data_IF_129915626448
#
_entry.id   IF_129915626448
#
_cell.length_a   1.000
_cell.length_b   1.000
_cell.length_c   1.000
_cell.angle_alpha   90.00
_cell.angle_beta   90.00
_cell.angle_gamma   90.00
#
_symmetry.space_group_name_H-M   'P 1'
#
loop_
_entity.id
_entity.type
_entity.pdbx_description
1 polymer ?
#
# COMPACT_ATOMS: atom_id res chain seq x y z
N UNK A 1 7.73 -0.69 14.80
CA UNK A 1 7.25 -0.19 13.31
C UNK A 1 8.90 0.23 12.35
N UNK A 2 8.69 -0.94 11.35
CA UNK A 2 10.17 -1.25 11.22
C UNK A 2 11.02 -1.91 11.47
N UNK A 3 12.44 -1.50 11.96
CA UNK A 3 13.73 -2.41 12.82
C UNK A 3 13.04 -3.40 14.01
N UNK A 4 12.50 -2.15 15.11
CA UNK A 4 12.45 -2.03 16.36
C UNK A 4 10.75 -2.25 16.64
N UNK A 5 10.31 -3.71 16.18
CA UNK A 5 9.25 -4.07 16.77
C UNK A 5 8.59 -4.44 17.76
N UNK A 6 7.42 -3.85 18.37
CA UNK A 6 6.73 -4.23 19.74
C UNK A 6 5.29 -4.68 18.98
N UNK A 7 4.97 -5.53 20.30
CA UNK A 7 3.54 -6.30 20.51
C UNK A 7 2.53 -4.94 19.85
N UNK A 8 2.22 -4.16 20.39
CA UNK A 8 1.09 -2.81 19.73
C UNK A 8 2.20 -1.75 19.60
N UNK A 9 1.26 -0.90 19.05
CA UNK A 9 1.99 0.65 18.42
C UNK A 9 1.66 1.52 19.75
N UNK A 10 1.04 1.17 20.50
CA UNK A 10 0.75 2.45 22.00
C UNK A 10 2.32 1.87 22.53
N UNK A 11 2.63 0.99 22.84
CA UNK A 11 4.09 0.59 23.57
C UNK A 11 5.34 1.78 23.35
N UNK A 12 5.12 1.69 22.43
CA UNK A 12 6.20 2.97 21.73
C UNK A 12 6.06 4.05 22.70
N UNK A 13 4.99 4.39 22.80
CA UNK A 13 5.14 5.67 24.32
C UNK A 13 4.63 5.52 25.40
N UNK A 14 4.63 4.28 25.71
CA UNK A 14 4.45 3.85 27.11
C UNK A 14 5.13 4.29 28.39
N UNK A 15 4.54 4.72 29.60
CA UNK A 15 5.63 4.92 30.67
C UNK A 15 6.31 4.05 31.37
N UNK A 16 6.20 2.46 30.94
CA UNK A 16 7.33 1.48 31.01
C UNK A 16 8.36 0.91 30.75
N UNK A 17 9.42 1.43 31.43
CA UNK A 17 11.07 1.60 30.16
C UNK A 17 11.19 0.10 29.71
N UNK A 18 10.60 -0.75 29.92
CA UNK A 18 10.77 -1.68 29.06
C UNK A 18 10.00 -2.27 27.95
N UNK A 19 9.22 -1.10 27.12
CA UNK A 19 8.46 -0.94 26.40
C UNK A 19 8.60 0.46 25.22
N UNK A 20 8.75 1.52 26.77
CA UNK A 20 8.90 3.07 26.18
C UNK A 20 10.62 3.07 24.98
N UNK A 21 9.80 3.71 23.75
CA UNK A 21 11.10 4.07 22.73
C UNK A 21 11.64 5.69 23.07
N UNK A 22 12.57 5.45 23.38
CA UNK A 22 13.15 7.48 23.60
C UNK A 22 12.96 7.99 22.49
N UNK A 23 13.39 7.60 21.97
CA UNK A 23 13.69 8.29 20.66
C UNK A 23 12.07 8.32 19.84
N UNK A 24 11.24 7.64 19.76
CA UNK A 24 9.57 7.87 19.35
C UNK A 24 9.17 8.54 20.36
N UNK A 25 8.82 8.82 21.82
CA UNK A 25 8.56 9.44 22.39
C UNK A 25 8.34 11.22 22.78
N UNK A 26 10.02 10.72 22.73
CA UNK A 26 10.18 12.16 22.83
C UNK A 26 9.97 13.28 21.38
N UNK A 27 10.04 12.49 19.98
CA UNK A 27 10.05 13.37 18.55
C UNK A 27 7.98 13.79 18.71
N UNK A 28 7.32 12.83 19.66
CA UNK A 28 6.17 13.62 19.37
C UNK A 28 4.97 13.05 20.37
N UNK A 29 4.19 13.39 20.67
CA UNK A 29 2.89 12.56 21.72
C UNK A 29 2.17 11.68 20.95
N UNK A 30 2.04 10.19 21.34
CA UNK A 30 1.08 9.60 21.02
C UNK A 30 0.03 10.05 20.68
N UNK A 31 -0.64 11.08 21.24
CA UNK A 31 -2.38 11.61 20.58
C UNK A 31 -2.16 12.21 19.55
N UNK A 32 -1.22 12.83 19.41
CA UNK A 32 -0.67 13.96 17.95
C UNK A 32 -0.36 12.95 17.28
N UNK A 33 0.21 11.47 17.26
CA UNK A 33 1.02 10.81 16.16
C UNK A 33 -0.58 10.36 15.59
N UNK A 34 -1.40 9.44 16.52
CA UNK A 34 -2.78 9.13 16.20
C UNK A 34 -3.22 10.06 15.62
N UNK A 35 -3.45 11.48 15.84
CA UNK A 35 -4.25 12.45 15.05
C UNK A 35 -3.74 12.50 13.23
N UNK A 36 -2.69 12.50 13.43
CA UNK A 36 -1.94 12.85 12.01
C UNK A 36 -2.55 11.47 11.04
N UNK A 37 -2.18 10.06 11.70
CA UNK A 37 -2.90 8.91 11.02
C UNK A 37 -3.95 8.98 10.69
N UNK A 38 -4.91 9.40 11.93
CA UNK A 38 -6.46 9.18 11.26
C UNK A 38 -6.81 10.49 10.38
N UNK A 39 -6.10 11.30 10.15
CA UNK A 39 -6.54 12.68 8.94
C UNK A 39 -5.84 12.22 7.79
N UNK A 40 -4.65 11.01 7.72
CA UNK A 40 -3.59 11.36 6.53
C UNK A 40 -4.54 11.43 5.86
N UNK A 41 -4.66 12.05 4.41
CA UNK A 41 -5.09 12.43 2.94
C UNK A 41 -4.20 12.33 1.82
N UNK A 42 -4.45 11.98 0.62
CA UNK A 42 -3.30 11.73 -0.30
C UNK A 42 -4.20 12.55 -1.53
N UNK A 43 -5.48 12.62 -1.72
CA UNK A 43 -6.18 13.29 -2.44
C UNK A 43 -6.95 14.09 -2.31
N UNK A 44 -7.93 14.86 -3.43
CA UNK A 44 -8.87 15.88 -2.97
C UNK A 44 -9.91 15.18 -3.31
N UNK A 45 -10.77 15.02 -2.30
CA UNK A 45 -12.70 14.26 -2.39
C UNK A 45 -12.92 14.86 -3.18
N UNK A 46 -12.89 16.08 -3.63
CA UNK A 46 -13.67 17.15 -3.91
C UNK A 46 -13.84 16.76 -5.41
N UNK A 47 -13.13 16.52 -5.94
CA UNK A 47 -12.68 16.04 -7.32
C UNK A 47 -12.69 14.53 -7.96
N UNK A 48 -13.44 13.52 -6.71
CA UNK A 48 -14.04 11.81 -6.86
C UNK A 48 -14.85 12.06 -7.90
N UNK A 49 -14.58 11.10 -9.16
CA UNK A 49 -16.25 10.96 -10.13
C UNK A 49 -16.76 10.12 -9.61
N UNK A 50 -18.20 10.46 -9.68
CA UNK A 50 -19.52 9.32 -9.13
C UNK A 50 -18.55 7.85 -9.50
N UNK A 51 -19.69 7.09 -8.70
CA UNK A 51 -19.35 5.84 -9.15
C UNK A 51 -19.55 4.88 -10.78
N UNK A 52 -20.68 5.49 -10.89
CA UNK A 52 -21.41 5.62 -12.11
C UNK A 52 -20.24 6.33 -13.23
N UNK A 53 -19.63 6.60 -13.23
CA UNK A 53 -18.99 7.37 -14.06
C UNK A 53 -17.67 6.42 -14.87
N UNK A 54 -17.45 6.97 -15.83
CA UNK A 54 -16.89 5.83 -16.24
C UNK A 54 -14.77 6.20 -16.31
N UNK A 55 -14.95 7.16 -15.92
CA UNK A 55 -12.97 8.27 -14.83
C UNK A 55 -13.73 7.13 -13.72
N UNK A 56 -14.45 6.89 -12.48
CA UNK A 56 -14.13 6.59 -11.43
C UNK A 56 -13.41 5.48 -10.83
N UNK A 57 -12.33 5.79 -10.75
CA UNK A 57 -11.06 5.02 -10.32
C UNK A 57 -11.38 4.60 -8.56
N UNK A 58 -11.38 2.88 -8.15
CA UNK A 58 -11.49 2.60 -6.48
C UNK A 58 -10.15 2.76 -5.92
N UNK A 59 -8.86 3.38 -6.56
CA UNK A 59 -7.99 3.89 -5.81
C UNK A 59 -7.88 5.09 -5.92
N UNK A 60 -8.48 6.29 -6.24
CA UNK A 60 -8.86 7.79 -6.39
C UNK A 60 -7.87 8.17 -5.18
N UNK A 61 -8.37 7.75 -4.15
CA UNK A 61 -7.82 8.08 -3.15
C UNK A 61 -6.34 7.84 -2.34
N UNK A 62 -5.63 6.98 -2.96
CA UNK A 62 -4.16 7.03 -2.66
C UNK A 62 -3.47 6.80 -4.26
N UNK A 63 -4.38 7.53 -5.80
CA UNK A 63 -3.76 7.49 -6.60
C UNK A 63 -2.25 8.54 -7.21
N UNK A 64 -2.49 9.79 -6.24
CA UNK A 64 -1.19 10.45 -6.69
C UNK A 64 -0.23 9.59 -5.70
N UNK A 65 -0.20 9.43 -5.05
CA UNK A 65 0.85 8.59 -4.28
C UNK A 65 1.39 7.61 -4.62
N UNK A 66 0.65 6.33 -5.80
CA UNK A 66 1.08 5.49 -6.63
C UNK A 66 1.71 5.60 -7.48
N UNK A 67 1.11 7.08 -8.27
CA UNK A 67 1.97 7.54 -9.56
C UNK A 67 3.42 8.39 -9.25
N UNK A 68 3.49 9.06 -8.16
CA UNK A 68 4.43 9.22 -7.39
C UNK A 68 5.85 7.99 -7.16
N UNK A 69 5.40 7.31 -6.29
CA UNK A 69 6.49 6.33 -5.91
C UNK A 69 6.72 5.05 -7.60
N UNK A 70 5.52 4.64 -8.31
CA UNK A 70 5.96 4.25 -9.40
C UNK A 70 6.96 5.27 -10.82
N UNK A 71 6.87 6.28 -10.93
CA UNK A 71 7.78 7.41 -11.15
C UNK A 71 9.06 7.50 -11.01
N UNK A 72 8.92 7.56 -9.05
CA UNK A 72 10.25 7.87 -8.80
C UNK A 72 11.17 6.58 -8.63
N UNK A 73 10.60 5.24 -8.82
CA UNK A 73 11.11 3.98 -8.75
C UNK A 73 11.77 3.93 -10.08
N UNK A 74 11.28 4.37 -11.31
CA UNK A 74 11.69 4.61 -12.70
C UNK A 74 12.87 5.38 -12.55
N UNK A 75 12.44 6.44 -12.12
CA UNK A 75 13.86 7.86 -12.10
C UNK A 75 14.74 7.13 -11.46
N UNK A 76 14.93 6.08 -10.85
CA UNK A 76 15.97 5.93 -9.77
C UNK A 76 17.01 5.05 -9.72
N UNK A 77 16.66 4.10 -10.94
CA UNK A 77 17.24 3.35 -11.23
C UNK A 77 17.11 2.36 -12.52
N UNK A 78 17.75 2.32 -13.38
CA UNK A 78 18.11 1.55 -15.24
C UNK A 78 17.38 -0.04 -15.10
N UNK A 79 16.41 -0.26 -15.50
CA UNK A 79 15.73 -1.11 -16.19
C UNK A 79 16.94 -1.94 -16.36
N UNK A 80 17.01 -3.17 -15.80
CA UNK A 80 17.92 -4.14 -16.20
C UNK A 80 17.06 -5.14 -17.07
N UNK A 81 17.65 -6.08 -17.97
CA UNK A 81 17.73 -7.12 -19.31
C UNK A 81 17.22 -8.09 -18.39
N UNK A 82 17.01 -8.63 -17.29
CA UNK A 82 16.52 -9.38 -16.51
C UNK A 82 15.02 -9.12 -15.68
N UNK A 83 14.09 -9.02 -15.80
CA UNK A 83 13.14 -8.75 -14.45
C UNK A 83 12.49 -9.75 -14.32
N UNK A 84 11.26 -9.22 -13.21
CA UNK A 84 10.43 -10.50 -12.91
C UNK A 84 9.09 -9.87 -12.36
N UNK A 85 8.04 -10.40 -12.62
CA UNK A 85 6.79 -10.18 -12.39
C UNK A 85 6.15 -10.83 -12.12
N UNK A 86 5.73 -10.71 -10.94
CA UNK A 86 5.03 -11.63 -10.03
C UNK A 86 3.79 -10.82 -8.92
N UNK A 87 3.30 -11.53 -8.32
CA UNK A 87 1.93 -10.97 -7.44
C UNK A 87 2.65 -11.04 -5.81
N UNK A 88 2.30 -9.89 -5.40
CA UNK A 88 2.67 -9.77 -3.53
C UNK A 88 0.92 -9.52 -3.01
N UNK A 89 1.38 -9.64 -1.54
CA UNK A 89 0.07 -10.01 -0.75
C UNK A 89 0.42 -8.40 0.63
N UNK A 90 -0.63 -7.64 0.24
CA UNK A 90 -0.37 -6.73 1.73
C UNK A 90 -1.28 -7.15 2.66
N UNK A 91 -0.65 -7.41 3.65
CA UNK A 91 -1.62 -7.83 4.51
C UNK A 91 -2.92 -6.69 5.15
N UNK A 92 -3.94 -7.20 5.00
CA UNK A 92 -4.95 -5.66 5.53
C UNK A 92 -6.30 -6.71 6.05
N UNK A 93 -6.39 -6.85 7.32
CA UNK A 93 -7.90 -7.21 8.60
C UNK A 93 -9.28 -6.46 7.65
N UNK A 94 -9.34 -5.43 7.40
CA UNK A 94 -10.54 -4.47 7.41
C UNK A 94 -11.11 -4.73 6.39
N UNK A 95 -12.15 -3.84 6.46
CA UNK A 95 -13.40 -4.25 5.51
C UNK A 95 -12.97 -3.40 4.01
N UNK A 96 -12.89 -4.26 2.84
CA UNK A 96 -12.58 -3.46 1.46
C UNK A 96 -13.16 -4.07 1.07
N UNK A 97 -13.61 -3.86 0.06
CA UNK A 97 -14.05 -4.50 -2.15
C UNK A 97 -12.50 -5.07 -2.72
N UNK A 98 -11.50 -4.04 -2.20
CA UNK A 98 -10.32 -4.69 -3.13
C UNK A 98 -9.41 -5.88 -2.56
N UNK A 99 -10.05 -6.63 -1.23
CA UNK A 99 -9.44 -7.65 -0.37
C UNK A 99 -9.79 -8.47 -1.32
N UNK A 100 -8.42 -9.49 -1.63
CA UNK A 100 -8.33 -10.85 -2.19
C UNK A 100 -8.30 -11.74 -0.96
N UNK A 101 -8.48 -12.85 -1.43
CA UNK A 101 -8.30 -14.31 -1.14
C UNK A 101 -7.30 -15.03 -1.86
N UNK A 102 -5.91 -15.21 -1.02
CA UNK A 102 -4.93 -16.24 -2.03
C UNK A 102 -4.75 -17.69 -1.12
N UNK A 103 -5.63 -19.10 -0.97
CA UNK A 103 -5.39 -19.75 -0.05
C UNK A 103 -3.78 -20.12 0.19
N UNK A 104 -3.38 -20.17 -1.35
CA UNK A 104 -1.52 -20.96 -1.52
C UNK A 104 -0.86 -19.88 -1.21
N UNK A 105 -0.81 -18.21 -0.61
CA UNK A 105 -0.18 -17.54 -0.40
C UNK A 105 0.12 -17.35 1.23
N UNK A 106 1.39 -17.39 1.75
CA UNK A 106 1.15 -17.14 3.35
C UNK A 106 0.52 -16.30 4.38
N UNK A 107 0.08 -14.77 2.90
CA UNK A 107 -0.67 -14.12 3.37
C UNK A 107 -1.82 -14.23 2.63
N UNK A 108 -2.84 -14.69 3.37
CA UNK A 108 -3.91 -15.31 2.57
C UNK A 108 -4.93 -14.53 2.26
N UNK A 109 -5.26 -13.31 3.46
CA UNK A 109 -6.08 -12.33 3.01
C UNK A 109 -5.28 -10.76 2.87
N UNK A 110 -5.82 -10.06 1.45
CA UNK A 110 -5.20 -8.89 1.93
C UNK A 110 -5.28 -8.15 0.40
N UNK A 111 -4.48 -7.06 -0.15
CA UNK A 111 -4.65 -6.69 -1.37
C UNK A 111 -3.51 -7.02 -2.50
N UNK A 112 -4.00 -7.65 -3.24
CA UNK A 112 -2.70 -8.07 -4.56
C UNK A 112 -2.21 -6.85 -5.23
N UNK A 113 -1.12 -7.49 -5.39
CA UNK A 113 -0.74 -6.29 -6.01
C UNK A 113 0.39 -6.95 -7.09
N UNK A 114 0.44 -6.38 -8.53
CA UNK A 114 1.26 -6.98 -9.44
C UNK A 114 2.68 -6.03 -9.09
N UNK A 115 3.79 -6.58 -8.97
CA UNK A 115 5.16 -6.17 -8.87
C UNK A 115 6.13 -6.52 -9.98
N UNK A 116 6.59 -5.51 -10.70
CA UNK A 116 7.76 -5.67 -11.73
C UNK A 116 8.76 -5.23 -11.15
N UNK A 117 9.54 -6.21 -10.73
CA UNK A 117 11.06 -6.07 -9.98
C UNK A 117 12.63 -6.60 -11.05
N UNK A 118 13.85 -5.81 -10.75
CA UNK A 118 14.83 -6.62 -11.37
C UNK A 118 14.94 -7.95 -10.68
N UNK A 119 15.38 -8.96 -11.44
CA UNK A 119 15.82 -10.12 -11.29
C UNK A 119 16.61 -10.09 -9.89
N UNK A 120 17.91 -9.76 -10.09
CA UNK A 120 19.21 -9.74 -9.68
C UNK A 120 19.51 -9.53 -8.33
N UNK A 121 18.27 -8.04 -7.93
CA UNK A 121 18.80 -6.98 -6.64
C UNK A 121 17.14 -7.29 -6.06
N UNK A 122 16.37 -7.58 -6.64
CA UNK A 122 14.78 -7.46 -5.94
C UNK A 122 14.53 -5.79 -5.93
N UNK A 123 15.17 -5.08 -7.16
CA UNK A 123 14.30 -3.58 -7.07
C UNK A 123 13.06 -3.72 -7.72
N UNK A 124 12.41 -2.79 -7.25
CA UNK A 124 10.81 -2.61 -7.30
C UNK A 124 10.88 -1.43 -8.13
N UNK A 125 10.72 -2.13 -9.65
CA UNK A 125 10.39 -0.74 -10.78
C UNK A 125 9.13 -0.19 -10.96
N UNK A 126 8.21 -1.01 -10.45
CA UNK A 126 6.72 -0.80 -10.45
C UNK A 126 5.78 -1.80 -10.32
N UNK A 127 4.39 -0.84 -9.66
CA UNK A 127 3.69 -2.35 -9.16
C UNK A 127 2.10 -1.39 -9.43
N UNK A 128 1.28 -1.90 -9.38
CA UNK A 128 0.08 -2.02 -9.88
C UNK A 128 -1.00 -2.91 -9.07
N UNK A 129 -2.24 -2.26 -8.59
CA UNK A 129 -3.25 -2.94 -7.11
C UNK A 129 -4.22 -3.50 -7.92
N UNK A 130 -4.42 -4.56 -7.30
CA UNK A 130 -5.51 -5.09 -8.24
C UNK A 130 -6.93 -4.48 -7.59
N UNK A 131 -7.63 -3.87 -8.89
CA UNK A 131 -9.14 -3.65 -8.68
C UNK A 131 -10.11 -4.64 -9.38
N UNK A 132 -9.89 -5.62 -9.21
CA UNK A 132 -10.87 -7.01 -10.36
C UNK A 132 -11.37 -6.18 -11.46
N UNK A 133 -10.78 -7.62 -12.14
CA UNK A 133 -11.09 -7.51 -13.93
C UNK A 133 -12.37 -6.23 -14.14
N UNK A 134 -12.75 -5.23 -14.89
CA UNK A 134 -14.02 -5.18 -16.16
C UNK A 134 -14.45 -6.56 -16.79
N UNK A 135 -15.38 -6.56 -16.63
CA UNK A 135 -16.42 -7.91 -17.88
C UNK A 135 -16.09 -7.78 -18.61
N UNK A 136 -15.11 -7.93 -19.90
CA UNK A 136 -15.27 -7.52 -21.16
C UNK A 136 -15.78 -8.47 -21.48
N UNK A 137 -17.45 -8.45 -21.67
CA UNK A 137 -18.17 -9.19 -22.68
C UNK A 137 -17.44 -9.38 -24.38
N UNK A 138 -16.98 -10.11 -23.90
CA UNK A 138 -16.27 -10.80 -25.46
C UNK A 138 -18.06 -11.20 -26.39
N UNK A 139 -18.23 -9.83 -26.89
CA UNK A 139 -19.35 -10.35 -28.19
C UNK A 139 -18.85 -11.19 -29.14
N UNK A 140 -18.83 -12.77 -29.11
CA UNK A 140 -18.22 -13.88 -29.93
C UNK A 140 -19.07 -12.91 -31.06
N UNK A 141 -18.04 -12.76 -32.29
CA UNK A 141 -18.47 -12.17 -33.76
C UNK A 141 -19.56 -13.54 -34.65
#
# INVERSE_FOLDING_TARGET
>A
MGYNILPSMELYWSSDPAFRVDEIASTMPYRRFKLILRCLHLNDNSKQPLRSSPDYDKLFKIRPLVTLLNSTFQNNANNSSSQSIDESMIVFKGRSSLKQYMPLKPIKRGFKVWCRCDSSTGYLYEFDIYTEKMVIELKTI
#
